data_IF_122903090501
#
_entry.id   IF_122903090501
#
_cell.length_a   1.000
_cell.length_b   1.000
_cell.length_c   1.000
_cell.angle_alpha   90.00
_cell.angle_beta   90.00
_cell.angle_gamma   90.00
#
_symmetry.space_group_name_H-M   'P 1'
#
loop_
_entity.id
_entity.type
_entity.pdbx_description
1 polymer ?
#
# COMPACT_ATOMS: atom_id res chain seq x y z
N UNK A 1 -6.87 -9.43 -4.18
CA UNK A 1 -5.56 -9.01 -3.75
C UNK A 1 -5.60 -8.31 -2.17
N UNK A 2 -5.65 -7.51 -2.34
CA UNK A 2 -5.46 -6.78 -1.15
C UNK A 2 -6.08 -7.50 1.02
N UNK A 3 -7.06 -8.37 0.63
CA UNK A 3 -7.29 -9.85 1.40
C UNK A 3 -5.78 -10.19 1.83
N UNK A 4 -5.10 -10.54 1.10
CA UNK A 4 -3.60 -11.42 0.96
C UNK A 4 -2.69 -10.48 1.51
N UNK A 5 -2.65 -9.34 1.27
CA UNK A 5 -1.31 -8.48 1.88
C UNK A 5 -1.75 -8.68 3.52
N UNK A 6 -3.13 -8.90 4.15
CA UNK A 6 -3.14 -8.70 5.40
C UNK A 6 -2.65 -9.72 5.65
N UNK A 7 -2.25 -10.76 5.21
CA UNK A 7 -2.28 -12.27 5.90
C UNK A 7 0.15 -11.67 5.92
N UNK A 8 0.24 -10.65 5.09
CA UNK A 8 1.45 -10.82 5.56
C UNK A 8 2.05 -9.71 6.82
N UNK A 9 2.68 -10.22 7.53
CA UNK A 9 2.88 -9.06 8.97
C UNK A 9 3.90 -8.01 8.35
N UNK A 10 4.26 -8.80 7.29
CA UNK A 10 5.51 -7.26 7.10
C UNK A 10 4.54 -6.12 6.39
N UNK A 11 3.90 -6.34 5.64
CA UNK A 11 2.88 -5.31 5.52
C UNK A 11 1.78 -4.53 5.91
N UNK A 12 1.95 -4.91 7.00
CA UNK A 12 0.65 -4.63 8.44
C UNK A 12 1.27 -3.30 8.63
N UNK A 13 0.63 -1.99 8.55
CA UNK A 13 0.76 -1.42 9.18
C UNK A 13 1.32 -0.16 8.21
N UNK A 14 1.65 -0.64 6.73
CA UNK A 14 2.36 0.00 5.66
C UNK A 14 1.48 0.63 4.75
N UNK A 15 1.85 1.95 3.73
CA UNK A 15 1.28 1.91 2.87
C UNK A 15 2.48 1.03 1.58
N UNK A 16 1.35 1.00 1.18
CA UNK A 16 2.35 0.09 -0.45
C UNK A 16 1.52 0.62 -1.53
N UNK A 17 2.49 0.64 -2.90
CA UNK A 17 2.39 0.72 -4.44
C UNK A 17 1.37 -0.45 -4.52
N UNK A 18 -0.07 -0.43 -4.91
CA UNK A 18 -0.36 -1.59 -5.66
C UNK A 18 -0.42 -1.28 -7.13
N UNK A 19 0.35 -1.95 -8.72
CA UNK A 19 0.39 -2.04 -9.88
C UNK A 19 0.28 -3.02 -10.84
N UNK A 20 -1.20 -3.31 -11.32
CA UNK A 20 -0.96 -4.37 -11.97
C UNK A 20 -1.48 -5.14 -10.73
N UNK A 21 -0.67 -7.03 -11.10
CA UNK A 21 -0.63 -7.54 -9.89
C UNK A 21 0.60 -7.46 -8.90
N UNK A 22 1.37 -6.58 -9.19
CA UNK A 22 2.67 -6.11 -7.69
C UNK A 22 2.07 -5.46 -6.96
N UNK A 23 2.57 -5.16 -5.63
CA UNK A 23 2.80 -4.77 -4.11
C UNK A 23 3.99 -4.22 -3.98
N UNK A 24 4.48 -3.11 -3.85
CA UNK A 24 5.59 -2.34 -3.75
C UNK A 24 5.63 -1.55 -2.29
N UNK A 25 6.29 -1.81 -1.31
CA UNK A 25 6.15 -1.15 -0.06
C UNK A 25 6.71 0.14 -0.39
N UNK A 26 6.03 1.13 0.13
CA UNK A 26 6.45 2.30 0.44
C UNK A 26 7.20 2.44 1.57
N UNK A 27 8.62 2.54 1.51
CA UNK A 27 9.53 2.35 2.75
C UNK A 27 9.84 3.64 3.28
N UNK A 28 9.60 5.30 2.69
CA UNK A 28 10.16 6.52 2.45
C UNK A 28 9.38 7.12 2.74
N UNK A 29 9.11 8.40 4.17
CA UNK A 29 8.39 9.09 4.24
C UNK A 29 8.43 10.22 3.32
N UNK A 30 10.18 10.25 2.48
CA UNK A 30 9.75 11.49 1.30
C UNK A 30 9.29 11.55 0.15
N UNK A 31 8.44 12.89 0.08
CA UNK A 31 7.35 12.83 -1.28
C UNK A 31 8.11 13.17 -2.16
N UNK A 32 9.54 13.58 -2.68
CA UNK A 32 9.95 13.26 -3.84
C UNK A 32 10.76 11.77 -4.15
N UNK A 33 11.18 11.10 -2.88
CA UNK A 33 11.46 9.86 -3.20
C UNK A 33 10.13 8.78 -3.68
N UNK A 34 8.93 8.95 -2.87
CA UNK A 34 7.86 8.66 -3.19
C UNK A 34 7.38 9.10 -4.99
N UNK A 35 7.48 10.04 -5.38
CA UNK A 35 7.29 10.71 -6.68
C UNK A 35 7.96 9.87 -7.44
N UNK A 36 9.36 9.50 -6.78
CA UNK A 36 10.50 9.01 -7.99
C UNK A 36 10.11 7.58 -8.32
N UNK A 37 9.87 6.74 -7.49
CA UNK A 37 9.52 5.34 -7.22
C UNK A 37 7.87 5.21 -8.33
N UNK A 38 6.95 6.03 -7.80
CA UNK A 38 5.94 6.13 -8.64
C UNK A 38 6.35 6.04 -10.54
N UNK A 39 6.90 7.23 -10.73
CA UNK A 39 7.36 7.19 -12.02
C UNK A 39 7.96 5.90 -12.48
N UNK A 40 9.08 5.77 -11.66
CA UNK A 40 9.42 4.54 -12.30
C UNK A 40 8.85 3.02 -12.53
N UNK A 41 7.87 2.73 -11.46
CA UNK A 41 7.28 1.97 -11.33
C UNK A 41 5.94 1.92 -12.82
N UNK A 42 5.67 3.37 -13.28
CA UNK A 42 4.71 3.24 -14.21
C UNK A 42 5.70 3.27 -15.04
N UNK A 43 7.00 3.71 -15.33
CA UNK A 43 7.42 3.33 -16.90
C UNK A 43 7.80 1.69 -16.84
N UNK A 44 7.90 1.26 -16.09
CA UNK A 44 8.11 -0.76 -15.54
C UNK A 44 6.76 -1.16 -16.32
N UNK A 45 5.63 -0.47 -15.93
CA UNK A 45 4.25 -1.19 -16.38
C UNK A 45 3.44 0.13 -16.98
N UNK A 46 3.51 0.02 -17.97
CA UNK A 46 3.24 0.47 -19.27
C UNK A 46 1.09 0.55 -19.34
N UNK A 47 0.33 1.53 -19.13
CA UNK A 47 -0.69 1.07 -18.88
C UNK A 47 -1.32 0.74 -17.66
N UNK A 48 -0.87 0.39 -16.88
CA UNK A 48 -1.24 0.05 -15.39
C UNK A 48 -0.97 1.43 -14.78
N UNK A 49 -2.62 1.55 -13.82
CA UNK A 49 -2.93 2.44 -13.28
C UNK A 49 -1.99 2.43 -11.67
N UNK A 50 -1.02 3.02 -11.40
CA UNK A 50 -0.39 2.68 -9.98
C UNK A 50 -1.38 3.44 -8.93
N UNK A 51 -1.70 2.51 -7.67
CA UNK A 51 -2.81 2.90 -7.10
C UNK A 51 -1.78 2.67 -5.45
N UNK A 52 -2.04 3.89 -4.46
CA UNK A 52 -1.55 3.61 -2.97
C UNK A 52 -2.48 3.60 -2.19
N UNK A 53 -2.43 2.51 -1.48
CA UNK A 53 -3.29 1.88 -0.68
C UNK A 53 -2.31 1.42 0.81
N UNK A 54 -3.46 1.76 2.07
CA UNK A 54 -2.87 1.48 3.43
C UNK A 54 -3.16 0.30 3.39
N UNK A 55 -2.17 -0.64 3.86
CA UNK A 55 -2.85 -1.87 5.17
C UNK A 55 -2.55 -2.35 6.17
N UNK A 56 -4.14 -1.53 7.13
CA UNK A 56 -4.32 -1.71 8.36
C UNK A 56 -3.77 -3.26 9.38
N UNK A 57 -3.08 -2.79 10.33
CA UNK A 57 -3.11 -3.84 11.15
C UNK A 57 -4.58 -4.29 11.71
N UNK A 58 -3.91 -5.76 12.04
CA UNK A 58 -5.63 -6.56 12.07
C UNK A 58 -6.29 -5.63 13.43
N UNK A 59 -5.33 -5.59 14.17
CA UNK A 59 -5.90 -5.09 15.19
C UNK A 59 -6.83 -3.36 15.30
N UNK A 60 -6.16 -2.87 13.96
CA UNK A 60 -6.67 -1.24 13.82
C UNK A 60 -8.30 -1.24 13.75
N UNK A 61 -8.73 -2.41 12.97
CA UNK A 61 -10.03 -2.47 12.93
C UNK A 61 -11.37 -2.92 14.15
N UNK A 62 -10.86 -2.78 15.57
CA UNK A 62 -11.58 -2.94 16.57
C UNK A 62 -11.67 -1.46 17.58
N UNK A 63 -12.53 -0.91 17.69
CA UNK A 63 -14.20 -0.87 17.14
C UNK A 63 -14.37 0.61 17.31
N UNK A 64 -14.65 1.13 16.17
CA UNK A 64 -15.36 2.25 15.80
C UNK A 64 -17.08 2.14 16.49
N UNK A 65 -17.35 0.70 16.76
CA UNK A 65 -18.82 0.57 16.80
C UNK A 65 -18.46 0.95 18.37
N UNK A 66 -18.33 1.71 19.41
CA UNK A 66 -17.81 1.40 20.70
C UNK A 66 -18.85 3.04 21.20
N UNK A 67 -18.75 3.89 20.51
CA UNK A 67 -19.71 5.11 20.75
C UNK A 67 -20.49 5.37 20.34
N UNK A 68 -21.90 4.29 21.06
CA UNK A 68 -23.37 5.16 20.84
C UNK A 68 -23.92 4.70 22.18
#
# INVERSE_FOLDING_TARGET
MIISASKNPELAGKEVIVIGDEMHLISTRSSSARKKMITELTKKYPGKVPVIAYIPKRDTLLPLLGTL
#
